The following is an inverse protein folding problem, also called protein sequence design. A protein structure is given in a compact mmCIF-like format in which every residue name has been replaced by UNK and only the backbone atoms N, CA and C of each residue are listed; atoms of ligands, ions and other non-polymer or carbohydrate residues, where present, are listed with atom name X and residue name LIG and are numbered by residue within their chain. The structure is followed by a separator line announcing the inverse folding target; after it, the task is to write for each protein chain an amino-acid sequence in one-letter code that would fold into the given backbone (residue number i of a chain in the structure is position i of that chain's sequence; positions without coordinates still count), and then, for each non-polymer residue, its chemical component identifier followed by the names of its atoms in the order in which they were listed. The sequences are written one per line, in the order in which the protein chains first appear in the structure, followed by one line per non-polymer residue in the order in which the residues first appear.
data_IF_924089009262
#
_entry.id   IF_924089009262
#
_cell.length_a   1.000
_cell.length_b   1.000
_cell.length_c   1.000
_cell.angle_alpha   90.00
_cell.angle_beta   90.00
_cell.angle_gamma   90.00
#
_symmetry.space_group_name_H-M   'P 1'
#
loop_
_entity.id
_entity.type
_entity.pdbx_description
1 polymer ?
2 non-polymer ?
3 non-polymer ?
4 water ?
#
# COMPACT_ATOMS: atom_id res chain seq x y z
N UNK A 1 -14.23 4.32 -9.26
CA UNK A 1 -14.92 4.65 -8.02
C UNK A 1 -14.43 5.99 -7.46
N UNK A 2 -13.52 5.94 -6.48
CA UNK A 2 -13.26 7.10 -5.64
C UNK A 2 -11.84 7.65 -5.84
N UNK A 3 -11.34 8.29 -4.78
CA UNK A 3 -10.06 8.06 -4.14
C UNK A 3 -9.52 9.38 -3.58
N UNK A 4 -10.17 9.82 -2.52
CA UNK A 4 -9.62 10.84 -1.66
C UNK A 4 -8.49 10.24 -0.83
N UNK A 5 -7.54 11.08 -0.46
CA UNK A 5 -6.47 10.66 0.43
C UNK A 5 -7.06 10.20 1.76
N UNK A 6 -6.38 9.25 2.39
CA UNK A 6 -6.82 8.74 3.68
C UNK A 6 -5.66 8.87 4.67
N UNK A 7 -5.98 9.17 5.92
CA UNK A 7 -5.01 9.37 6.97
C UNK A 7 -5.34 8.44 8.13
N UNK A 8 -4.33 7.70 8.59
CA UNK A 8 -4.43 6.74 9.69
C UNK A 8 -3.47 7.17 10.79
N UNK A 9 -3.99 7.40 11.99
CA UNK A 9 -3.17 7.80 13.11
C UNK A 9 -3.31 6.91 14.34
N UNK A 10 -4.13 5.85 14.30
CA UNK A 10 -4.22 4.96 15.45
C UNK A 10 -2.96 4.08 15.55
N UNK A 11 -2.79 3.42 16.70
CA UNK A 11 -1.61 2.59 16.93
C UNK A 11 -1.54 1.36 16.03
N UNK A 12 -2.67 0.90 15.50
CA UNK A 12 -2.62 -0.15 14.50
C UNK A 12 -3.84 0.00 13.61
N UNK A 13 -3.80 -0.66 12.46
CA UNK A 13 -5.01 -0.65 11.66
C UNK A 13 -4.83 -1.36 10.35
N UNK A 14 -5.92 -1.44 9.60
CA UNK A 14 -5.91 -2.08 8.29
C UNK A 14 -6.07 -1.01 7.22
N UNK A 15 -5.39 -1.22 6.11
CA UNK A 15 -5.50 -0.33 4.95
C UNK A 15 -5.64 -1.23 3.74
N UNK A 16 -6.58 -0.92 2.84
CA UNK A 16 -6.68 -1.76 1.65
C UNK A 16 -7.06 -0.92 0.44
N UNK A 17 -6.85 -1.49 -0.73
CA UNK A 17 -7.34 -0.88 -1.95
C UNK A 17 -8.87 -0.88 -2.00
N UNK A 18 -9.43 0.03 -2.80
CA UNK A 18 -10.87 0.17 -2.90
C UNK A 18 -11.53 -1.13 -3.38
N UNK A 19 -12.59 -1.54 -2.69
CA UNK A 19 -13.38 -2.72 -3.02
C UNK A 19 -12.63 -4.04 -2.82
N UNK A 20 -11.53 -4.04 -2.08
CA UNK A 20 -10.85 -5.32 -1.79
C UNK A 20 -11.82 -6.29 -1.12
N UNK A 21 -11.83 -7.60 -1.52
CA UNK A 21 -10.87 -8.25 -2.42
C UNK A 21 -11.45 -8.42 -3.80
N UNK A 22 -12.41 -7.56 -4.12
CA UNK A 22 -12.93 -7.49 -5.47
C UNK A 22 -12.10 -6.45 -6.23
N UNK A 23 -12.33 -6.34 -7.53
CA UNK A 23 -11.45 -5.54 -8.40
C UNK A 23 -11.34 -4.09 -7.95
N UNK A 24 -10.11 -3.58 -7.86
CA UNK A 24 -9.98 -2.14 -7.64
C UNK A 24 -10.32 -1.35 -8.91
N UNK A 25 -10.83 -0.14 -8.77
CA UNK A 25 -11.25 0.68 -9.93
C UNK A 25 -10.07 1.14 -10.76
N UNK A 26 -10.28 1.55 -12.02
CA UNK A 26 -9.19 2.06 -12.83
C UNK A 26 -8.96 3.56 -12.61
N UNK A 27 -7.83 4.04 -13.14
CA UNK A 27 -7.47 5.45 -13.22
C UNK A 27 -7.35 6.10 -11.85
N UNK A 28 -6.93 5.32 -10.85
CA UNK A 28 -6.79 5.84 -9.51
C UNK A 28 -5.41 6.46 -9.34
N UNK A 29 -5.37 7.51 -8.51
CA UNK A 29 -4.14 7.96 -7.87
C UNK A 29 -4.50 8.15 -6.40
N UNK A 30 -4.30 7.10 -5.61
CA UNK A 30 -4.69 7.05 -4.20
C UNK A 30 -3.48 7.33 -3.32
N UNK A 31 -3.68 8.14 -2.27
CA UNK A 31 -2.63 8.40 -1.29
C UNK A 31 -3.16 8.02 0.09
N UNK A 32 -2.47 7.10 0.74
CA UNK A 32 -2.76 6.67 2.10
C UNK A 32 -1.60 7.10 2.99
N UNK A 33 -1.89 7.83 4.05
CA UNK A 33 -0.82 8.26 4.95
C UNK A 33 -1.02 7.65 6.32
N UNK A 34 0.08 7.22 6.94
CA UNK A 34 0.09 6.78 8.33
C UNK A 34 0.97 7.74 9.10
N UNK A 35 0.46 8.30 10.19
CA UNK A 35 1.25 9.23 10.99
C UNK A 35 1.03 8.86 12.45
N UNK A 36 2.09 8.46 13.14
CA UNK A 36 1.95 8.10 14.56
C UNK A 36 2.97 8.90 15.35
N UNK A 37 2.94 8.76 16.67
CA UNK A 37 3.75 9.69 17.45
C UNK A 37 5.22 9.32 17.36
N UNK A 38 6.08 10.36 17.46
CA UNK A 38 7.51 10.16 17.56
C UNK A 38 7.81 9.15 18.67
N UNK A 39 8.84 8.34 18.44
CA UNK A 39 9.13 7.27 19.37
C UNK A 39 8.34 6.00 19.14
N UNK A 40 7.51 5.95 18.11
CA UNK A 40 6.95 4.70 17.62
C UNK A 40 7.46 4.49 16.21
N UNK A 41 7.59 3.23 15.83
CA UNK A 41 7.97 2.88 14.47
C UNK A 41 6.92 1.96 13.87
N UNK A 42 6.70 2.09 12.57
CA UNK A 42 5.62 1.41 11.89
C UNK A 42 6.12 0.14 11.24
N UNK A 43 5.38 -0.95 11.45
CA UNK A 43 5.58 -2.24 10.79
C UNK A 43 4.37 -2.53 9.90
N UNK A 44 4.64 -2.96 8.66
CA UNK A 44 3.57 -3.24 7.69
C UNK A 44 3.60 -4.72 7.33
N UNK A 45 2.41 -5.31 7.29
CA UNK A 45 2.27 -6.71 6.94
C UNK A 45 1.15 -6.88 5.93
N UNK A 46 1.46 -7.35 4.74
CA UNK A 46 0.39 -7.56 3.77
C UNK A 46 -0.29 -8.90 3.99
N UNK A 47 -1.59 -8.91 3.75
CA UNK A 47 -2.39 -10.10 3.83
C UNK A 47 -2.50 -10.75 2.45
N UNK A 48 -3.01 -11.98 2.43
CA UNK A 48 -3.35 -12.60 1.16
C UNK A 48 -4.88 -12.59 0.99
N UNK A 49 -5.39 -12.48 -0.23
CA UNK A 49 -4.72 -12.30 -1.52
C UNK A 49 -4.11 -10.94 -1.72
N UNK A 50 -3.05 -10.96 -2.53
CA UNK A 50 -2.37 -9.76 -3.02
C UNK A 50 -2.36 -9.94 -4.52
N UNK A 51 -2.90 -8.96 -5.26
CA UNK A 51 -3.03 -9.13 -6.70
C UNK A 51 -3.09 -7.74 -7.33
N UNK A 52 -1.95 -7.28 -7.84
CA UNK A 52 -1.88 -6.02 -8.58
C UNK A 52 -1.43 -6.40 -9.98
N UNK A 53 -2.11 -5.87 -10.99
CA UNK A 53 -1.87 -6.30 -12.36
C UNK A 53 -0.39 -6.09 -12.71
N UNK A 54 0.23 -7.07 -13.37
CA UNK A 54 1.66 -6.97 -13.72
C UNK A 54 1.89 -7.31 -15.18
N UNK A 55 3.17 -7.54 -15.54
CA UNK A 55 3.62 -7.74 -16.93
C UNK A 55 4.79 -8.70 -16.90
N UNK A 56 4.90 -9.61 -17.88
CA UNK A 56 5.96 -10.63 -17.83
C UNK A 56 7.39 -10.09 -17.95
N UNK A 57 7.60 -8.88 -18.48
CA UNK A 57 8.99 -8.46 -18.77
C UNK A 57 9.30 -7.09 -18.23
N UNK A 58 8.36 -6.17 -18.31
CA UNK A 58 8.53 -4.81 -17.78
C UNK A 58 8.17 -4.82 -16.31
N UNK A 59 8.98 -4.19 -15.44
CA UNK A 59 8.55 -4.01 -14.04
C UNK A 59 7.39 -3.03 -13.92
N UNK A 60 6.28 -3.52 -13.34
CA UNK A 60 5.10 -2.76 -12.96
C UNK A 60 4.70 -1.64 -13.94
N UNK A 61 4.45 -1.97 -15.19
CA UNK A 61 4.09 -0.91 -16.16
C UNK A 61 2.65 -0.47 -16.06
N UNK A 62 1.79 -1.23 -15.40
CA UNK A 62 0.36 -0.94 -15.50
C UNK A 62 -0.12 -0.22 -14.26
N UNK A 63 -0.12 -0.93 -13.14
CA UNK A 63 -0.59 -0.42 -11.86
C UNK A 63 0.58 -0.53 -10.91
N UNK A 64 0.66 0.35 -9.90
CA UNK A 64 1.82 0.32 -9.00
C UNK A 64 1.36 0.63 -7.60
N UNK A 65 1.93 -0.09 -6.62
CA UNK A 65 1.84 0.32 -5.21
C UNK A 65 3.23 0.77 -4.76
N UNK A 66 3.38 2.04 -4.37
CA UNK A 66 4.66 2.59 -3.98
C UNK A 66 4.60 2.93 -2.50
N UNK A 67 5.65 2.62 -1.76
CA UNK A 67 5.67 2.82 -0.31
C UNK A 67 6.84 3.73 0.04
N UNK A 68 6.56 4.75 0.88
CA UNK A 68 7.52 5.76 1.28
C UNK A 68 7.58 5.77 2.80
N UNK A 69 8.78 5.85 3.33
CA UNK A 69 8.97 5.94 4.77
C UNK A 69 9.67 7.25 5.01
N UNK A 70 8.98 8.16 5.69
CA UNK A 70 9.42 9.54 5.88
C UNK A 70 9.99 10.12 4.59
N UNK A 71 9.27 9.91 3.51
CA UNK A 71 9.65 10.52 2.26
C UNK A 71 10.63 9.73 1.40
N UNK A 72 11.23 8.64 1.91
CA UNK A 72 12.19 7.87 1.15
C UNK A 72 11.48 6.67 0.54
N UNK A 73 11.69 6.43 -0.76
CA UNK A 73 11.02 5.33 -1.44
C UNK A 73 11.59 4.00 -0.95
N UNK A 74 10.76 3.15 -0.37
CA UNK A 74 11.26 1.85 0.09
C UNK A 74 10.64 0.69 -0.69
N UNK A 75 10.09 0.92 -1.87
CA UNK A 75 9.62 -0.18 -2.67
C UNK A 75 8.50 0.17 -3.63
N UNK A 76 8.51 -0.42 -4.83
CA UNK A 76 7.37 -0.35 -5.74
C UNK A 76 6.92 -1.79 -6.02
N UNK A 77 5.63 -2.07 -5.91
CA UNK A 77 5.16 -3.45 -5.87
C UNK A 77 4.02 -3.68 -6.85
N UNK A 78 4.03 -4.86 -7.49
CA UNK A 78 2.89 -5.34 -8.29
C UNK A 78 2.95 -6.85 -8.31
N UNK A 79 2.01 -7.48 -9.00
CA UNK A 79 2.01 -8.93 -9.11
C UNK A 79 1.18 -9.63 -8.03
N UNK A 80 1.43 -10.94 -7.89
CA UNK A 80 0.59 -11.83 -7.08
C UNK A 80 1.26 -12.37 -5.82
N UNK A 81 2.51 -12.02 -5.58
CA UNK A 81 3.22 -12.43 -4.38
C UNK A 81 3.29 -11.21 -3.47
N UNK A 82 2.81 -11.33 -2.25
CA UNK A 82 2.77 -10.12 -1.44
C UNK A 82 4.18 -9.69 -1.06
N UNK A 83 4.41 -8.40 -0.87
CA UNK A 83 5.71 -7.93 -0.39
C UNK A 83 6.06 -8.60 0.92
N UNK A 84 7.35 -8.67 1.28
CA UNK A 84 7.70 -9.15 2.61
C UNK A 84 7.29 -8.12 3.63
N UNK A 85 7.18 -8.56 4.87
CA UNK A 85 6.84 -7.64 5.95
C UNK A 85 7.86 -6.50 6.04
N UNK A 86 7.37 -5.29 6.28
CA UNK A 86 8.22 -4.09 6.25
C UNK A 86 8.33 -3.49 7.65
N UNK A 87 9.54 -3.43 8.16
CA UNK A 87 9.87 -2.64 9.33
C UNK A 87 10.43 -1.31 8.84
N UNK A 88 9.65 -0.24 8.95
CA UNK A 88 9.97 1.00 8.28
C UNK A 88 10.91 1.93 9.04
N UNK A 89 11.21 1.64 10.31
CA UNK A 89 11.97 2.55 11.19
C UNK A 89 11.46 3.98 11.13
N UNK A 90 10.17 4.18 10.95
CA UNK A 90 9.62 5.50 10.73
C UNK A 90 8.27 5.65 11.41
N UNK A 91 7.94 6.85 11.84
CA UNK A 91 6.58 7.14 12.30
C UNK A 91 5.70 7.76 11.22
N UNK A 92 6.17 7.85 9.97
CA UNK A 92 5.43 8.51 8.88
C UNK A 92 5.60 7.66 7.63
N UNK A 93 4.52 7.04 7.18
CA UNK A 93 4.54 6.21 5.97
C UNK A 93 3.52 6.77 4.99
N UNK A 94 3.83 6.73 3.70
CA UNK A 94 2.81 7.02 2.70
C UNK A 94 2.78 5.87 1.69
N UNK A 95 1.59 5.44 1.31
CA UNK A 95 1.39 4.51 0.19
C UNK A 95 0.70 5.25 -0.92
N UNK A 96 1.22 5.11 -2.13
CA UNK A 96 0.66 5.69 -3.33
C UNK A 96 0.25 4.51 -4.19
N UNK A 97 -1.01 4.43 -4.56
CA UNK A 97 -1.49 3.37 -5.45
C UNK A 97 -1.98 4.01 -6.74
N UNK A 98 -1.36 3.67 -7.86
CA UNK A 98 -1.73 4.18 -9.18
C UNK A 98 -2.28 3.04 -10.01
N UNK A 99 -3.39 3.26 -10.69
CA UNK A 99 -3.91 2.19 -11.55
C UNK A 99 -4.25 2.77 -12.89
N UNK A 100 -4.16 1.94 -13.91
CA UNK A 100 -4.38 2.42 -15.26
C UNK A 100 -5.82 2.18 -15.66
N UNK A 101 -6.11 2.16 -16.98
CA UNK A 101 -7.48 2.24 -17.44
C UNK A 101 -8.24 0.90 -17.44
N UNK A 102 -7.59 -0.25 -17.22
CA UNK A 102 -8.31 -1.51 -17.39
C UNK A 102 -7.74 -2.62 -16.52
N UNK A 103 -8.48 -3.73 -16.47
CA UNK A 103 -8.10 -4.95 -15.79
C UNK A 103 -8.94 -5.19 -14.54
N UNK A 104 -8.97 -6.46 -14.13
CA UNK A 104 -9.72 -6.93 -12.97
C UNK A 104 -8.69 -7.65 -12.08
N UNK A 105 -8.20 -6.97 -11.05
CA UNK A 105 -7.24 -7.55 -10.11
C UNK A 105 -7.78 -7.30 -8.72
N UNK A 106 -7.47 -8.22 -7.80
CA UNK A 106 -8.16 -8.19 -6.51
C UNK A 106 -7.62 -7.11 -5.59
N UNK A 107 -6.37 -6.64 -5.75
CA UNK A 107 -5.87 -5.53 -4.95
C UNK A 107 -5.04 -5.96 -3.75
N UNK A 108 -4.98 -5.13 -2.70
CA UNK A 108 -4.06 -5.45 -1.62
C UNK A 108 -4.70 -5.01 -0.32
N UNK A 109 -4.22 -5.57 0.77
CA UNK A 109 -4.65 -5.18 2.10
C UNK A 109 -3.47 -5.42 3.02
N UNK A 110 -3.25 -4.50 3.96
CA UNK A 110 -2.15 -4.63 4.92
C UNK A 110 -2.69 -4.29 6.29
N UNK A 111 -2.01 -4.79 7.31
CA UNK A 111 -2.16 -4.35 8.69
C UNK A 111 -0.87 -3.66 9.12
N UNK A 112 -0.99 -2.47 9.69
CA UNK A 112 0.17 -1.83 10.29
C UNK A 112 0.05 -1.91 11.80
N UNK A 113 1.20 -2.04 12.46
CA UNK A 113 1.27 -2.01 13.90
C UNK A 113 2.40 -1.08 14.26
N UNK A 114 2.50 -0.72 15.54
CA UNK A 114 3.57 0.17 15.97
C UNK A 114 4.40 -0.51 17.05
N UNK A 115 5.69 -0.25 16.97
CA UNK A 115 6.68 -0.72 17.91
C UNK A 115 7.16 0.47 18.72
N UNK A 116 7.26 0.24 20.02
CA UNK A 116 7.66 1.27 20.96
C UNK A 116 9.19 1.35 20.97
N UNK A 117 9.72 2.53 20.70
CA UNK A 117 11.16 2.74 20.71
C UNK A 117 11.66 2.88 22.13
#
# INVERSE_FOLDING_TARGET
AECSSELYTEASGYISSLEYPRSYPPDLRCNYSIRVERGLTLHLKFLEPFDIEDHPEVPCPYDQLQIYANGKNIGEFCGKQRPPDLDTSSNAVDLLFFTDESGDSRGWKLRYTTEII
#
